data_IF_811792440202
#
_entry.id   IF_811792440202
#
_cell.length_a   1.000
_cell.length_b   1.000
_cell.length_c   1.000
_cell.angle_alpha   90.00
_cell.angle_beta   90.00
_cell.angle_gamma   90.00
#
_symmetry.space_group_name_H-M   'P 1'
#
loop_
_entity.id
_entity.type
_entity.pdbx_description
1 polymer ?
#
# COMPACT_ATOMS: atom_id res chain seq x y z
N UNK A 1 6.86 -5.07 4.06
CA UNK A 1 6.68 -5.54 2.77
C UNK A 1 7.82 -6.79 2.51
N UNK A 2 6.79 -7.69 2.48
CA UNK A 2 7.20 -9.06 1.51
C UNK A 2 6.95 -8.63 0.23
N UNK A 3 8.15 -8.43 -0.42
CA UNK A 3 8.38 -8.66 -1.77
C UNK A 3 8.04 -10.41 -2.69
N UNK A 4 7.04 -10.42 -3.59
CA UNK A 4 7.30 -12.04 -3.66
C UNK A 4 8.02 -12.34 -4.56
N UNK A 5 9.11 -11.80 -5.12
CA UNK A 5 10.47 -11.97 -6.07
C UNK A 5 11.18 -12.44 -4.75
N UNK A 6 11.53 -11.62 -3.65
CA UNK A 6 12.10 -12.35 -2.55
C UNK A 6 11.09 -13.75 -1.45
N UNK A 7 10.49 -13.39 -1.61
CA UNK A 7 9.83 -14.74 -1.18
C UNK A 7 9.53 -15.88 -1.75
N UNK A 8 9.79 -15.73 -3.25
CA UNK A 8 10.16 -17.10 -4.23
C UNK A 8 11.53 -17.45 -3.96
N UNK A 9 12.27 -17.05 -3.14
CA UNK A 9 13.47 -17.80 -2.60
C UNK A 9 13.68 -18.32 -1.68
N UNK A 10 12.74 -18.28 -0.77
CA UNK A 10 12.31 -18.76 0.58
C UNK A 10 12.61 -20.10 0.28
N UNK A 11 12.80 -21.07 1.04
CA UNK A 11 13.13 -22.71 1.07
C UNK A 11 13.09 -23.26 2.60
N UNK A 12 11.72 -23.70 2.77
CA UNK A 12 10.61 -24.28 2.34
C UNK A 12 9.83 -22.76 2.18
N UNK A 13 8.78 -22.93 1.14
CA UNK A 13 8.10 -21.31 1.48
C UNK A 13 7.24 -20.73 2.38
N UNK A 14 6.65 -22.21 3.26
CA UNK A 14 6.38 -21.41 4.69
C UNK A 14 6.76 -20.94 5.12
N UNK A 15 8.34 -20.53 5.40
CA UNK A 15 9.22 -19.19 5.96
C UNK A 15 9.23 -18.12 5.91
N UNK A 16 7.63 -18.04 5.39
CA UNK A 16 7.12 -16.72 5.25
C UNK A 16 6.20 -16.47 5.99
N UNK A 17 5.85 -17.29 6.85
CA UNK A 17 4.83 -17.28 8.10
C UNK A 17 6.43 -16.69 9.46
N UNK A 18 6.81 -17.82 9.11
CA UNK A 18 8.28 -17.81 9.99
C UNK A 18 8.85 -16.20 10.36
N UNK A 19 9.15 -15.83 9.33
CA UNK A 19 9.66 -14.05 9.19
C UNK A 19 8.56 -13.19 9.32
N UNK A 20 7.42 -13.37 9.13
CA UNK A 20 6.29 -12.39 9.42
C UNK A 20 5.90 -12.52 11.09
N UNK A 21 5.89 -13.71 11.83
CA UNK A 21 6.09 -13.78 13.16
C UNK A 21 7.40 -13.19 13.84
N UNK A 22 8.31 -13.24 13.46
CA UNK A 22 9.39 -12.61 14.06
C UNK A 22 9.87 -10.81 13.53
N UNK A 23 9.69 -10.87 12.43
CA UNK A 23 9.12 -9.46 12.75
C UNK A 23 8.18 -8.34 13.15
N UNK A 24 7.10 -8.90 13.41
CA UNK A 24 5.90 -8.55 14.00
C UNK A 24 6.65 -8.58 15.76
N UNK A 25 6.86 -10.32 16.33
CA UNK A 25 7.45 -10.09 17.55
C UNK A 25 8.12 -9.07 17.66
N UNK A 26 9.36 -8.41 16.73
CA UNK A 26 10.56 -7.26 16.60
C UNK A 26 9.97 -6.26 16.86
N UNK A 27 8.93 -5.98 16.26
CA UNK A 27 7.89 -4.60 16.17
C UNK A 27 7.27 -4.38 17.70
N UNK A 28 6.79 -5.93 18.27
CA UNK A 28 6.26 -5.45 19.65
C UNK A 28 7.32 -5.00 20.84
N UNK A 29 8.26 -5.83 20.59
CA UNK A 29 9.40 -5.53 21.44
C UNK A 29 9.93 -4.32 21.09
N UNK A 30 10.29 -3.76 20.11
CA UNK A 30 10.80 -2.37 19.92
C UNK A 30 9.77 -1.46 20.61
N UNK A 31 8.87 -1.83 21.15
CA UNK A 31 7.62 -0.64 21.48
C UNK A 31 6.99 0.14 21.00
N UNK A 32 7.22 0.17 19.42
CA UNK A 32 6.69 0.97 18.40
C UNK A 32 4.93 1.07 18.66
N UNK A 33 3.92 1.95 18.82
CA UNK A 33 2.58 1.75 18.46
C UNK A 33 2.34 2.28 17.76
N UNK A 34 2.75 3.08 16.54
CA UNK A 34 2.38 3.82 15.20
C UNK A 34 2.18 3.14 14.22
N UNK A 35 2.24 1.88 14.21
CA UNK A 35 3.10 0.98 13.18
C UNK A 35 1.47 0.36 12.55
N UNK A 36 1.53 0.27 11.18
CA UNK A 36 0.65 -0.85 10.54
C UNK A 36 1.03 -1.54 9.70
N UNK A 37 0.83 -2.99 9.44
CA UNK A 37 2.04 -3.81 8.96
C UNK A 37 0.79 -4.42 7.64
N UNK A 38 1.93 -3.95 6.57
CA UNK A 38 1.24 -4.74 5.63
C UNK A 38 1.88 -5.78 4.98
N UNK A 39 1.46 -7.54 5.42
CA UNK A 39 2.01 -8.58 5.49
C UNK A 39 2.85 -8.75 4.31
N UNK A 40 2.29 -8.53 3.16
CA UNK A 40 2.65 -8.91 1.91
C UNK A 40 2.52 -7.78 0.68
N UNK A 41 3.46 -7.15 0.08
CA UNK A 41 3.19 -6.56 -1.44
C UNK A 41 2.11 -6.90 -2.01
N UNK A 42 1.07 -6.81 -2.78
CA UNK A 42 0.50 -6.61 -3.62
C UNK A 42 -0.08 -8.74 -4.21
N UNK A 43 -0.23 -9.16 -3.36
CA UNK A 43 -0.75 -10.30 -3.18
C UNK A 43 -2.01 -10.54 -4.37
N UNK A 44 -1.21 -11.13 -5.26
CA UNK A 44 -2.30 -11.26 -6.84
C UNK A 44 -1.86 -12.85 -7.36
N UNK A 45 -3.10 -13.39 -8.12
CA UNK A 45 -2.58 -14.51 -8.72
C UNK A 45 -1.79 -14.73 -9.78
N UNK A 46 -1.44 -13.42 -10.39
CA UNK A 46 -0.69 -13.39 -11.51
C UNK A 46 1.24 -13.40 -11.17
N UNK A 47 1.29 -13.88 -9.79
CA UNK A 47 2.64 -13.93 -9.33
C UNK A 47 2.96 -15.62 -9.36
N UNK A 48 1.88 -16.46 -9.27
CA UNK A 48 1.72 -17.77 -9.26
C UNK A 48 2.86 -18.26 -8.20
N UNK A 49 2.77 -17.41 -6.87
CA UNK A 49 3.35 -17.73 -5.34
C UNK A 49 2.05 -18.51 -5.05
N UNK A 50 1.92 -19.66 -4.62
CA UNK A 50 0.46 -19.89 -3.88
C UNK A 50 0.40 -19.43 -2.14
N UNK A 51 1.44 -19.55 -1.62
CA UNK A 51 1.13 -18.76 -0.16
C UNK A 51 0.66 -17.46 -0.10
N UNK A 52 1.30 -16.66 -1.09
CA UNK A 52 0.78 -15.26 -1.20
C UNK A 52 -0.30 -14.96 -2.01
N UNK A 53 -1.15 -15.98 -3.05
CA UNK A 53 -2.06 -15.97 -3.65
C UNK A 53 -3.30 -15.36 -2.71
N UNK A 54 -4.13 -14.53 -3.35
CA UNK A 54 -5.55 -14.17 -2.43
C UNK A 54 -5.90 -15.20 -1.59
N UNK A 55 -6.53 -16.17 -2.01
CA UNK A 55 -7.24 -17.49 -1.25
C UNK A 55 -6.26 -17.40 0.45
N UNK A 56 -5.01 -17.90 -0.11
CA UNK A 56 -4.12 -18.01 1.07
C UNK A 56 -3.70 -16.47 1.88
N UNK A 57 -3.97 -15.14 1.53
CA UNK A 57 -3.79 -14.21 2.50
C UNK A 57 -4.05 -14.51 4.08
N UNK A 58 -5.53 -14.51 4.13
CA UNK A 58 -6.03 -14.72 5.19
C UNK A 58 -5.17 -15.03 6.61
N UNK A 59 -4.34 -16.52 5.71
CA UNK A 59 -3.40 -17.13 6.72
C UNK A 59 -1.65 -16.37 6.92
N UNK A 60 -1.66 -15.02 6.42
CA UNK A 60 -0.44 -14.64 6.47
C UNK A 60 -1.14 -13.15 7.39
N UNK A 61 -2.08 -12.65 7.47
CA UNK A 61 -2.53 -11.69 8.03
C UNK A 61 -3.09 -12.53 9.66
N UNK A 62 -3.20 -13.42 9.80
CA UNK A 62 -3.18 -14.07 10.92
C UNK A 62 -2.27 -14.60 11.39
N UNK A 63 -1.14 -14.99 10.92
CA UNK A 63 0.28 -14.99 11.61
C UNK A 63 0.86 -13.74 12.21
N UNK A 64 0.63 -12.44 11.76
CA UNK A 64 0.92 -11.44 11.90
C UNK A 64 -0.07 -11.24 13.21
N UNK A 65 -1.38 -11.11 12.77
CA UNK A 65 -2.18 -10.75 14.13
C UNK A 65 -2.27 -11.50 15.44
N UNK A 66 -1.84 -12.82 15.21
CA UNK A 66 -1.85 -13.99 16.30
C UNK A 66 -0.53 -13.96 17.40
N UNK A 67 0.52 -13.06 16.38
CA UNK A 67 2.07 -12.72 17.34
C UNK A 67 1.57 -11.53 18.04
N UNK A 68 1.26 -11.49 19.72
CA UNK A 68 0.99 -11.03 20.68
C UNK A 68 2.27 -10.57 21.51
N UNK A 69 2.14 -9.30 22.49
CA UNK A 69 3.04 -9.09 23.18
C UNK A 69 2.41 -8.67 24.57
N UNK A 70 2.20 -9.15 25.68
CA UNK A 70 1.60 -8.70 26.73
C UNK A 70 -0.11 -8.15 25.98
N UNK A 71 -0.56 -8.96 25.89
CA UNK A 71 -1.83 -8.56 24.98
C UNK A 71 -1.75 -7.67 23.55
N UNK A 72 -1.17 -7.26 23.22
CA UNK A 72 -0.80 -6.21 22.58
C UNK A 72 -0.32 -6.82 20.67
N UNK A 73 -1.69 -6.82 19.85
CA UNK A 73 -1.24 -7.04 17.94
C UNK A 73 -0.97 -5.74 17.47
N UNK A 74 -0.55 -5.92 16.38
CA UNK A 74 -0.36 -4.61 15.33
C UNK A 74 -1.43 -4.53 14.15
N UNK A 75 -2.27 -4.16 13.93
CA UNK A 75 -3.03 -3.80 12.85
C UNK A 75 -2.40 -4.65 11.15
N UNK A 76 -3.05 -5.02 10.59
CA UNK A 76 -2.44 -5.62 9.61
C UNK A 76 -3.47 -6.03 8.88
N UNK A 77 -2.79 -6.17 7.39
CA UNK A 77 -3.18 -6.01 6.10
C UNK A 77 -2.54 -6.76 4.92
N UNK A 78 -2.72 -7.14 4.13
CA UNK A 78 -1.67 -7.72 3.00
C UNK A 78 -2.67 -6.24 1.96
N UNK A 79 -1.54 -6.11 0.59
CA UNK A 79 -2.34 -5.02 -0.52
C UNK A 79 -2.37 -5.84 -1.45
N UNK A 80 -3.29 -4.85 -2.03
CA UNK A 80 -3.90 -5.81 -3.39
C UNK A 80 -2.85 -4.97 -4.69
N UNK A 81 -2.57 -5.77 -5.50
CA UNK A 81 -2.12 -4.97 -7.00
C UNK A 81 -2.63 -3.72 -7.33
N UNK A 82 -2.49 -2.36 -8.12
CA UNK A 82 -3.06 -1.79 -9.41
C UNK A 82 -4.19 -2.25 -9.75
N UNK A 83 -4.04 -1.39 -10.82
CA UNK A 83 -5.48 -1.41 -11.73
C UNK A 83 -7.08 -2.06 -11.02
N UNK A 84 -7.73 -3.26 -11.08
CA UNK A 84 -9.21 -2.97 -10.63
C UNK A 84 -9.09 -4.24 -9.81
N UNK A 85 -7.69 -5.53 -9.30
CA UNK A 85 -8.16 -5.81 -8.17
C UNK A 85 -8.88 -5.19 -6.83
N UNK A 86 -9.36 -5.90 -6.62
CA UNK A 86 -10.18 -6.08 -5.10
C UNK A 86 -9.54 -7.44 -3.92
N UNK A 87 -9.42 -6.91 -2.88
CA UNK A 87 -9.73 -7.86 -1.92
C UNK A 87 -11.09 -8.91 -1.90
N UNK A 88 -10.85 -10.07 -2.12
CA UNK A 88 -11.87 -11.04 -1.16
C UNK A 88 -12.39 -10.92 -0.35
N UNK A 89 -13.40 -11.41 0.09
CA UNK A 89 -14.44 -11.14 1.38
C UNK A 89 -13.08 -12.13 2.40
N UNK A 90 -12.74 -13.31 2.53
CA UNK A 90 -12.29 -13.76 3.28
C UNK A 90 -11.12 -13.05 3.66
N UNK A 91 -10.49 -12.16 2.30
CA UNK A 91 -9.29 -11.84 2.64
C UNK A 91 -9.77 -10.11 3.78
N UNK A 92 -11.05 -9.45 3.30
CA UNK A 92 -11.36 -8.66 3.94
C UNK A 92 -12.09 -8.69 5.27
N UNK A 93 -12.35 -10.22 5.94
CA UNK A 93 -12.90 -10.19 6.84
C UNK A 93 -11.51 -10.37 7.78
N UNK A 94 -10.37 -11.31 7.26
CA UNK A 94 -9.06 -10.87 7.91
C UNK A 94 -8.43 -10.18 8.78
N UNK A 95 -8.55 -8.71 7.45
CA UNK A 95 -7.58 -8.06 7.78
C UNK A 95 -8.39 -6.55 8.77
N UNK A 96 -7.28 -5.59 9.19
CA UNK A 96 -7.52 -4.37 10.29
C UNK A 96 -8.04 -3.50 9.46
N UNK A 97 -7.54 -2.89 8.37
CA UNK A 97 -7.47 -2.03 7.48
C UNK A 97 -7.52 -2.70 5.81
N UNK A 98 -7.67 -1.90 4.64
CA UNK A 98 -7.40 -2.06 3.43
C UNK A 98 -6.60 -1.29 2.62
N UNK A 99 -5.68 -2.03 2.19
CA UNK A 99 -4.82 -1.47 1.58
C UNK A 99 -4.77 -1.75 -0.12
N UNK A 100 -6.21 -1.32 -0.96
CA UNK A 100 -5.99 -1.39 -2.17
C UNK A 100 -5.20 -0.27 -3.50
N UNK A 101 -4.29 -0.77 -3.70
CA UNK A 101 -3.20 -0.03 -4.69
C UNK A 101 -3.61 0.72 -5.61
N UNK A 102 -3.48 1.70 -6.02
CA UNK A 102 -4.00 2.40 -7.28
C UNK A 102 -2.93 2.70 -8.53
N UNK A 103 -2.05 2.25 -8.70
CA UNK A 103 -0.88 2.34 -9.60
C UNK A 103 -1.54 2.29 -10.76
N UNK A 104 -1.92 3.21 -11.83
CA UNK A 104 -1.82 3.31 -13.31
C UNK A 104 -3.57 3.33 -13.44
N UNK A 105 -4.11 4.17 -11.88
CA UNK A 105 -5.37 4.35 -11.73
C UNK A 105 -5.69 5.60 -12.30
N UNK A 106 -6.74 6.21 -12.89
CA UNK A 106 -7.16 7.18 -13.38
C UNK A 106 -8.18 7.43 -12.26
N UNK A 107 -8.30 8.62 -11.88
CA UNK A 107 -9.23 9.25 -10.57
C UNK A 107 -10.78 8.32 -10.56
N UNK A 108 -11.52 8.23 -11.89
CA UNK A 108 -12.06 8.02 -11.93
C UNK A 108 -12.11 6.60 -11.61
N UNK A 109 -10.97 5.93 -12.20
CA UNK A 109 -11.14 4.36 -11.90
C UNK A 109 -10.86 3.42 -10.09
N UNK A 110 -9.83 4.66 -9.47
CA UNK A 110 -10.05 4.35 -8.55
C UNK A 110 -11.12 4.85 -7.78
N UNK A 111 -11.74 5.36 -7.79
CA UNK A 111 -12.71 5.73 -7.37
C UNK A 111 -13.92 4.79 -7.43
N UNK A 112 -14.13 3.87 -8.16
CA UNK A 112 -14.84 2.45 -8.87
C UNK A 112 -14.43 1.94 -7.87
N UNK A 113 -12.79 1.61 -8.08
CA UNK A 113 -12.46 0.32 -7.01
C UNK A 113 -12.98 0.83 -5.75
N UNK A 114 -12.58 1.58 -5.26
CA UNK A 114 -12.75 1.75 -3.88
C UNK A 114 -14.19 1.51 -3.63
N UNK A 115 -15.45 1.91 -4.21
CA UNK A 115 -16.68 1.41 -4.56
C UNK A 115 -17.19 0.00 -4.30
N UNK A 116 -15.99 -0.61 -5.22
CA UNK A 116 -16.63 -1.65 -5.28
C UNK A 116 -15.90 -2.63 -4.32
N UNK A 117 -14.66 -2.18 -3.23
CA UNK A 117 -14.43 -2.51 -1.97
C UNK A 117 -15.28 -2.72 -0.98
N UNK A 118 -16.13 -1.62 -1.22
CA UNK A 118 -17.19 -1.01 -0.04
C UNK A 118 -18.32 -1.35 -0.08
N UNK A 119 -18.43 -2.58 -1.41
CA UNK A 119 -19.59 -3.08 -2.06
C UNK A 119 -19.53 -4.30 -1.61
N UNK A 120 -18.47 -4.89 -1.67
CA UNK A 120 -18.51 -5.96 -0.38
C UNK A 120 -18.82 -6.59 0.30
N UNK A 121 -19.62 -7.90 0.61
CA UNK A 121 -20.46 -8.56 1.79
C UNK A 121 -19.70 -8.34 3.10
N UNK A 122 -18.40 -8.36 2.98
CA UNK A 122 -17.35 -8.64 3.95
C UNK A 122 -16.95 -7.24 4.38
N UNK A 123 -17.06 -6.13 3.46
CA UNK A 123 -17.14 -4.49 3.82
C UNK A 123 -18.21 -4.04 4.72
N UNK A 124 -19.59 -4.78 3.95
CA UNK A 124 -20.40 -3.46 4.65
C UNK A 124 -20.85 -4.60 6.40
N UNK A 125 -20.79 -5.95 6.24
CA UNK A 125 -20.62 -6.76 7.76
C UNK A 125 -19.56 -5.70 8.78
N UNK A 126 -18.33 -5.43 8.09
CA UNK A 126 -17.47 -4.85 9.22
C UNK A 126 -16.51 -3.57 8.34
N UNK A 127 -17.58 -2.76 8.37
CA UNK A 127 -16.59 -1.25 7.56
C UNK A 127 -15.19 -1.37 8.25
N UNK A 128 -14.23 -0.40 7.92
CA UNK A 128 -12.48 0.01 8.35
C UNK A 128 -12.12 0.84 7.52
N UNK A 129 -11.02 1.53 7.71
CA UNK A 129 -10.14 2.11 7.17
C UNK A 129 -9.78 1.86 6.06
N UNK A 130 -9.80 2.54 5.10
CA UNK A 130 -9.45 1.99 3.87
C UNK A 130 -8.26 3.06 3.37
N UNK A 131 -6.67 2.70 3.38
CA UNK A 131 -5.64 3.82 2.77
C UNK A 131 -4.69 3.78 1.14
N UNK A 132 -5.43 4.09 0.41
CA UNK A 132 -4.30 3.37 -0.76
C UNK A 132 -2.97 4.29 -0.36
N UNK A 133 -1.81 3.59 -0.31
CA UNK A 133 -0.63 3.89 0.06
C UNK A 133 0.48 3.81 -1.07
N UNK A 134 0.05 3.05 -2.13
CA UNK A 134 0.79 2.71 -3.46
C UNK A 134 -0.05 3.09 -4.70
N UNK A 135 -0.05 4.29 -5.29
CA UNK A 135 -0.76 4.91 -5.97
C UNK A 135 -0.18 5.97 -7.29
N UNK A 136 -0.21 6.98 -7.38
CA UNK A 136 0.74 7.76 -7.69
C UNK A 136 0.84 9.20 -7.32
N UNK A 137 1.65 10.17 -7.84
CA UNK A 137 1.79 11.44 -7.48
C UNK A 137 0.58 12.75 -7.50
N UNK A 138 -0.41 11.85 -8.32
CA UNK A 138 -1.33 13.27 -8.45
C UNK A 138 -2.66 13.37 -7.68
N UNK A 139 -2.52 15.02 -7.25
CA UNK A 139 -3.49 15.15 -6.35
C UNK A 139 -4.72 14.80 -6.69
N UNK A 140 -5.01 14.71 -7.91
CA UNK A 140 -6.50 14.40 -8.53
C UNK A 140 -7.44 13.26 -7.69
N UNK A 141 -5.71 11.89 -7.89
CA UNK A 141 -6.21 10.57 -7.13
C UNK A 141 -6.39 10.97 -5.61
N UNK A 142 -6.17 11.82 -4.85
CA UNK A 142 -5.83 12.08 -3.40
C UNK A 142 -7.30 12.23 -3.49
N UNK A 143 -8.03 13.61 -3.78
CA UNK A 143 -9.00 13.82 -4.34
C UNK A 143 -10.17 12.88 -4.52
N UNK A 144 -10.15 12.11 -5.25
CA UNK A 144 -11.22 11.18 -5.89
C UNK A 144 -10.77 9.73 -4.23
N UNK A 145 -9.91 9.44 -3.58
CA UNK A 145 -9.49 9.01 -2.46
C UNK A 145 -10.42 9.51 -1.32
N UNK A 146 -10.27 10.62 -1.50
CA UNK A 146 -10.95 11.73 -0.26
C UNK A 146 -12.46 11.83 0.22
N UNK A 147 -12.89 11.54 -1.42
CA UNK A 147 -14.51 11.67 -2.25
C UNK A 147 -14.80 10.65 -1.52
N UNK A 148 -14.34 9.62 -1.50
CA UNK A 148 -14.99 8.17 -0.97
C UNK A 148 -14.34 7.80 0.65
N UNK A 149 -14.21 8.69 0.70
CA UNK A 149 -13.84 9.05 2.50
C UNK A 149 -12.50 7.87 2.98
N UNK A 150 -11.48 7.54 1.78
CA UNK A 150 -10.72 6.84 2.36
C UNK A 150 -9.19 8.02 2.15
N UNK A 151 -8.50 7.13 3.12
CA UNK A 151 -6.77 7.49 3.11
C UNK A 151 -5.76 7.46 1.48
N UNK A 152 -4.97 8.23 1.46
CA UNK A 152 -4.56 8.21 -0.03
C UNK A 152 -2.63 9.12 0.75
N UNK A 153 -1.75 8.32 0.67
CA UNK A 153 -0.17 8.43 -0.16
C UNK A 153 -0.08 8.69 -1.19
N UNK A 154 0.99 10.45 -1.18
CA UNK A 154 1.51 10.36 -1.99
C UNK A 154 2.96 9.29 -2.47
N UNK A 155 2.86 8.72 -3.75
CA UNK A 155 3.62 7.66 -4.27
C UNK A 155 4.26 7.72 -5.52
N UNK A 156 5.18 7.93 -5.79
CA UNK A 156 6.37 7.74 -7.20
C UNK A 156 7.07 6.80 -7.26
N UNK A 157 6.40 5.88 -7.86
CA UNK A 157 7.12 5.13 -8.57
C UNK A 157 8.55 4.96 -9.74
N UNK A 158 8.72 5.57 -10.11
CA UNK A 158 9.55 6.44 -10.95
C UNK A 158 10.63 5.75 -11.86
N UNK A 159 9.13 5.07 -12.11
CA UNK A 159 8.70 3.91 -13.52
C UNK A 159 7.34 4.17 -13.80
N UNK A 160 6.58 3.92 -14.90
CA UNK A 160 5.71 3.94 -15.00
C UNK A 160 5.03 4.26 -16.11
N UNK A 161 3.63 4.34 -16.22
CA UNK A 161 3.24 4.79 -17.56
C UNK A 161 2.88 6.39 -17.00
N UNK A 162 2.93 7.19 -18.43
CA UNK A 162 2.74 8.66 -17.95
C UNK A 162 1.64 9.06 -16.86
N UNK A 163 0.58 8.16 -16.60
CA UNK A 163 -0.11 8.62 -15.75
C UNK A 163 0.50 8.43 -14.21
N UNK A 164 0.82 7.57 -14.05
CA UNK A 164 1.50 7.50 -12.94
C UNK A 164 2.24 8.58 -12.21
N UNK A 165 3.38 8.80 -13.06
CA UNK A 165 3.74 9.67 -12.38
C UNK A 165 4.42 11.04 -13.52
N UNK A 166 3.53 11.21 -14.48
CA UNK A 166 3.50 11.87 -15.72
C UNK A 166 4.96 12.14 -16.30
N UNK A 167 5.56 10.92 -16.19
CA UNK A 167 6.91 10.74 -16.56
C UNK A 167 7.47 9.96 -17.40
N UNK A 168 8.17 9.88 -18.47
CA UNK A 168 8.62 8.53 -19.09
C UNK A 168 10.28 8.75 -18.86
N UNK A 169 10.50 7.56 -17.46
CA UNK A 169 11.40 7.61 -16.93
C UNK A 169 12.64 6.75 -17.89
N UNK A 170 12.44 6.23 -19.18
CA UNK A 170 13.20 6.11 -20.17
C UNK A 170 14.08 6.86 -20.99
N UNK A 171 13.34 8.45 -21.01
CA UNK A 171 14.32 9.40 -21.61
C UNK A 171 14.58 10.74 -20.67
N UNK A 172 14.57 10.28 -19.12
CA UNK A 172 14.87 10.88 -17.57
C UNK A 172 15.73 9.93 -17.16
N UNK A 173 16.98 10.02 -17.40
CA UNK A 173 17.67 8.70 -16.84
C UNK A 173 17.97 9.27 -14.91
N UNK A 174 18.22 8.39 -14.46
CA UNK A 174 17.71 8.66 -12.66
C UNK A 174 18.65 10.26 -12.08
N UNK A 175 19.68 9.88 -12.67
CA UNK A 175 20.83 10.63 -12.26
C UNK A 175 20.81 12.04 -12.46
N UNK A 176 19.68 12.35 -13.42
CA UNK A 176 19.79 13.80 -13.82
C UNK A 176 18.75 14.50 -13.52
N UNK A 177 17.34 14.43 -13.51
CA UNK A 177 16.46 15.43 -13.47
C UNK A 177 15.30 14.39 -12.30
N UNK A 178 15.05 13.39 -12.18
CA UNK A 178 14.40 12.54 -11.04
C UNK A 178 14.38 13.39 -9.38
N UNK A 179 15.37 14.15 -9.42
CA UNK A 179 15.18 14.73 -8.00
C UNK A 179 14.82 16.30 -8.03
N UNK A 180 14.32 16.80 -9.32
CA UNK A 180 14.13 17.70 -9.93
C UNK A 180 12.61 17.49 -9.79
N UNK A 181 12.15 16.43 -10.65
CA UNK A 181 11.13 16.44 -10.77
C UNK A 181 9.87 15.88 -10.03
N UNK A 182 10.76 14.59 -9.11
CA UNK A 182 10.19 13.82 -7.98
C UNK A 182 10.36 13.47 -6.73
N UNK A 183 12.00 13.83 -6.90
CA UNK A 183 12.60 13.75 -5.64
C UNK A 183 12.34 12.40 -4.77
N UNK A 184 12.73 11.55 -5.97
CA UNK A 184 12.16 10.04 -5.43
C UNK A 184 13.53 9.20 -6.09
N UNK A 185 13.63 8.29 -5.05
CA UNK A 185 14.84 6.99 -5.17
C UNK A 185 16.02 7.51 -5.69
N UNK A 186 16.42 8.72 -5.68
CA UNK A 186 17.59 8.72 -5.66
C UNK A 186 18.80 8.54 -4.26
N UNK A 187 19.59 8.13 -4.47
CA UNK A 187 20.41 7.73 -2.93
C UNK A 187 21.53 8.62 -2.84
N UNK A 188 21.15 9.49 -1.88
CA UNK A 188 20.71 8.80 -0.87
C UNK A 188 19.15 9.49 -1.51
N UNK A 189 17.88 8.98 -0.64
CA UNK A 189 16.71 9.15 -0.64
C UNK A 189 16.58 10.99 -0.23
N UNK A 190 16.06 11.69 -0.91
CA UNK A 190 15.63 13.14 -0.27
C UNK A 190 14.16 12.86 0.00
N UNK A 191 14.24 13.37 1.32
CA UNK A 191 13.10 13.12 2.66
C UNK A 191 12.51 15.05 2.54
N UNK A 192 13.76 15.59 1.33
CA UNK A 192 12.43 17.51 1.82
C UNK A 192 11.49 17.57 0.80
N UNK A 193 10.91 18.73 0.90
CA UNK A 193 9.71 18.78 -0.17
C UNK A 193 10.13 19.68 -0.84
N UNK A 194 11.38 19.22 -1.59
CA UNK A 194 11.92 20.25 -2.80
C UNK A 194 11.20 20.20 -4.17
N UNK A 195 10.56 19.41 -4.39
CA UNK A 195 10.08 19.46 -5.59
C UNK A 195 8.54 20.00 -6.16
N UNK A 196 8.22 20.70 -7.67
CA UNK A 196 6.85 21.04 -7.52
C UNK A 196 5.81 20.24 -7.14
N UNK A 197 6.03 19.35 -7.50
CA UNK A 197 4.94 18.12 -6.95
C UNK A 197 4.88 17.24 -5.94
N UNK A 198 6.00 17.40 -5.07
CA UNK A 198 5.76 17.46 -3.64
C UNK A 198 5.32 18.64 -3.05
N UNK A 199 5.28 20.07 -3.05
CA UNK A 199 4.84 20.94 -2.79
C UNK A 199 3.47 21.18 -3.15
N UNK A 200 2.83 21.02 -4.27
CA UNK A 200 1.50 20.96 -4.54
C UNK A 200 0.80 19.54 -4.06
N UNK A 201 1.47 18.57 -3.50
CA UNK A 201 1.05 17.42 -2.67
C UNK A 201 0.62 18.49 -1.12
N UNK A 202 1.89 18.95 -0.32
CA UNK A 202 1.81 18.96 0.63
C UNK A 202 0.96 20.46 1.31
N UNK A 203 0.75 21.16 0.08
CA UNK A 203 0.10 22.71 0.32
C UNK A 203 -1.32 22.03 0.24
N UNK A 204 -1.67 21.06 -0.44
CA UNK A 204 -3.39 20.69 -0.50
C UNK A 204 -3.51 19.99 0.40
N UNK A 205 -2.75 18.72 1.48
CA UNK A 205 -2.78 18.33 2.50
C UNK A 205 -2.90 19.17 3.64
N UNK A 206 -2.24 20.49 3.78
CA UNK A 206 -2.58 21.23 4.49
C UNK A 206 -3.60 22.20 4.02
N UNK A 207 -4.17 22.49 3.18
CA UNK A 207 -5.83 22.91 2.97
C UNK A 207 -6.84 22.16 3.53
N UNK A 208 -6.47 20.67 2.94
CA UNK A 208 -7.90 19.71 3.57
C UNK A 208 -8.00 19.45 5.14
N UNK A 209 -6.50 19.79 5.77
CA UNK A 209 -6.53 19.16 7.84
C UNK A 209 -6.28 20.61 7.90
N UNK A 210 -6.88 21.87 7.71
CA UNK A 210 -6.91 23.02 8.14
C UNK A 210 -8.28 23.27 8.32
N UNK A 211 -9.17 22.72 8.12
CA UNK A 211 -10.91 23.09 8.20
C UNK A 211 -11.08 21.64 9.25
N UNK A 212 -10.13 20.73 9.33
CA UNK A 212 -11.10 19.68 10.28
C UNK A 212 -10.78 19.83 11.73
#
# INVERSE_FOLDING_TARGET
YFYVRQAKRLDPPERVYDIAERVTDWLLRSGFRNVLVDGANEAAPWWKYPILEPGNVPRVIETVRGTTLDGRSLPVTVSTGGGKQIPTDAWLDAEDFTTPHGNGCQPNQLREKLRRVKETDAYKRRPRPIVVNEDSVFVENLEAALAEGCSWGFYCQGYGSDYQDRMDWKEHPRETEFDALSGFQTVPVNWEINTPIKRAFFERLKTITAGA
#
